data_IF_661984611695
#
_entry.id   IF_661984611695
#
_cell.length_a   1.000
_cell.length_b   1.000
_cell.length_c   1.000
_cell.angle_alpha   90.00
_cell.angle_beta   90.00
_cell.angle_gamma   90.00
#
_symmetry.space_group_name_H-M   'P 1'
#
loop_
_entity.id
_entity.type
_entity.pdbx_description
1 polymer ?
#
# COMPACT_ATOMS: atom_id res chain seq x y z
N UNK A 1 25.80 -15.32 -4.73
CA UNK A 1 24.93 -15.27 -3.65
C UNK A 1 24.10 -16.54 -4.38
N UNK A 2 24.26 -17.84 -3.61
CA UNK A 2 23.22 -19.11 -4.05
C UNK A 2 21.95 -19.38 -3.24
N UNK A 3 21.13 -19.28 -4.35
CA UNK A 3 19.22 -19.97 -3.83
C UNK A 3 20.08 -21.35 -3.20
N UNK A 4 20.62 -21.57 -1.53
CA UNK A 4 20.33 -22.97 -0.73
C UNK A 4 18.80 -23.04 -0.50
N UNK A 5 18.19 -24.12 -1.29
CA UNK A 5 17.12 -24.75 -0.80
C UNK A 5 17.97 -25.91 -0.37
N UNK A 6 17.63 -26.64 0.69
CA UNK A 6 18.01 -27.54 1.00
C UNK A 6 17.48 -28.68 0.47
N UNK A 7 18.00 -29.47 -0.32
CA UNK A 7 17.60 -30.73 -1.20
C UNK A 7 17.96 -32.05 -0.21
N UNK A 8 16.31 -32.32 0.33
CA UNK A 8 16.64 -33.43 1.03
C UNK A 8 16.53 -34.83 -0.28
N UNK A 9 17.46 -35.44 -0.26
CA UNK A 9 17.65 -36.77 -0.83
C UNK A 9 17.92 -37.78 -0.14
N UNK A 10 17.13 -38.81 -0.06
CA UNK A 10 17.48 -39.70 1.20
C UNK A 10 17.89 -40.95 0.09
N UNK A 11 18.49 -41.73 0.35
CA UNK A 11 18.71 -42.81 0.12
C UNK A 11 18.20 -43.78 1.38
N UNK A 12 16.86 -45.10 0.96
CA UNK A 12 17.08 -46.34 1.80
C UNK A 12 17.42 -46.58 3.18
N UNK A 13 16.45 -46.32 4.33
CA UNK A 13 16.77 -46.78 5.47
C UNK A 13 15.16 -47.21 6.07
N UNK A 14 15.33 -48.20 6.69
CA UNK A 14 13.91 -48.90 7.33
C UNK A 14 13.65 -47.88 8.64
N UNK A 15 12.36 -47.96 8.95
CA UNK A 15 12.07 -47.35 10.20
C UNK A 15 12.57 -48.04 11.58
N UNK A 16 13.24 -47.41 12.26
CA UNK A 16 13.56 -46.88 13.54
C UNK A 16 12.44 -45.70 14.18
N UNK A 17 11.67 -46.23 14.77
CA UNK A 17 10.60 -45.64 15.66
C UNK A 17 10.66 -44.87 16.50
N UNK A 18 11.69 -43.85 16.31
CA UNK A 18 12.53 -42.62 17.60
C UNK A 18 11.61 -41.78 17.41
N UNK A 19 10.40 -41.30 17.93
CA UNK A 19 9.48 -40.56 18.36
C UNK A 19 10.48 -39.32 18.81
N UNK A 20 11.34 -38.50 17.87
CA UNK A 20 11.78 -37.42 18.92
C UNK A 20 10.39 -36.17 17.62
N UNK A 21 10.23 -35.11 18.44
CA UNK A 21 9.11 -34.16 18.31
C UNK A 21 10.33 -33.45 17.33
N UNK A 22 9.89 -32.89 16.06
CA UNK A 22 11.19 -32.13 15.11
C UNK A 22 10.11 -31.21 15.84
N UNK A 23 11.18 -30.05 15.72
CA UNK A 23 10.78 -28.33 15.82
C UNK A 23 9.67 -28.34 15.07
N UNK A 24 8.88 -28.23 16.00
CA UNK A 24 7.55 -27.51 14.76
C UNK A 24 7.67 -25.95 14.24
N UNK A 25 7.86 -26.49 12.95
CA UNK A 25 8.11 -24.87 12.13
C UNK A 25 6.78 -23.83 12.54
N UNK A 26 7.21 -22.83 13.06
CA UNK A 26 6.01 -21.91 14.52
C UNK A 26 5.27 -21.38 13.10
N UNK A 27 5.29 -21.32 11.27
CA UNK A 27 5.15 -20.80 10.40
C UNK A 27 3.98 -22.07 9.70
N UNK A 28 2.95 -21.94 9.12
CA UNK A 28 2.04 -22.74 8.13
C UNK A 28 2.39 -21.57 7.00
N UNK A 29 1.90 -22.27 5.92
CA UNK A 29 1.60 -21.57 4.55
C UNK A 29 0.89 -22.32 3.57
N UNK A 30 0.07 -21.17 3.11
CA UNK A 30 -1.07 -21.84 2.52
C UNK A 30 -0.70 -21.19 1.17
N UNK A 31 -1.17 -22.21 0.23
CA UNK A 31 -1.09 -21.12 -1.31
C UNK A 31 -2.06 -20.41 -1.54
N UNK A 32 -2.00 -19.39 -2.52
CA UNK A 32 -2.53 -18.67 -2.76
C UNK A 32 -3.13 -19.02 -4.29
N UNK A 33 -1.46 -19.05 -4.73
CA UNK A 33 -1.97 -18.35 -6.28
C UNK A 33 -0.85 -19.73 -6.83
N UNK A 34 -0.83 -20.20 -7.90
CA UNK A 34 0.09 -20.91 -8.99
C UNK A 34 0.15 -20.59 -10.30
N UNK A 35 1.23 -20.40 -10.98
CA UNK A 35 0.84 -20.17 -12.26
C UNK A 35 2.54 -19.00 -13.04
N UNK A 36 1.98 -18.28 -14.16
CA UNK A 36 3.32 -17.93 -14.44
C UNK A 36 2.92 -16.15 -14.93
N UNK A 37 4.01 -15.62 -15.48
CA UNK A 37 3.84 -13.90 -15.12
C UNK A 37 3.69 -14.30 -17.33
N UNK A 38 2.86 -13.27 -17.90
CA UNK A 38 2.61 -12.83 -19.22
C UNK A 38 3.25 -11.39 -19.11
N UNK A 39 4.46 -11.83 -19.90
CA UNK A 39 5.20 -10.63 -20.79
C UNK A 39 4.95 -10.01 -22.04
N UNK A 40 4.62 -8.65 -21.70
CA UNK A 40 3.52 -8.11 -22.83
C UNK A 40 4.51 -7.74 -24.43
N UNK A 41 6.18 -8.07 -24.45
CA UNK A 41 6.36 -7.61 -25.06
C UNK A 41 6.77 -8.99 -26.55
N UNK A 42 6.73 -10.24 -25.58
CA UNK A 42 7.99 -11.19 -26.16
C UNK A 42 7.07 -12.46 -26.29
N UNK A 43 5.50 -12.21 -26.05
CA UNK A 43 4.91 -13.76 -26.10
C UNK A 43 5.62 -15.05 -24.85
N UNK A 44 6.31 -14.26 -23.99
CA UNK A 44 7.10 -15.47 -22.89
C UNK A 44 6.57 -15.36 -21.69
N UNK A 45 6.04 -16.69 -21.77
CA UNK A 45 5.89 -16.85 -20.04
C UNK A 45 6.63 -17.34 -19.22
N UNK A 46 6.90 -16.24 -17.79
CA UNK A 46 7.75 -16.91 -16.98
C UNK A 46 6.66 -17.72 -15.89
N UNK A 47 6.72 -19.13 -16.08
CA UNK A 47 6.30 -20.37 -15.26
C UNK A 47 7.06 -20.51 -13.99
N UNK A 48 6.28 -21.64 -13.05
CA UNK A 48 6.48 -21.67 -12.20
C UNK A 48 6.76 -20.87 -10.88
N UNK A 49 5.58 -19.72 -11.22
CA UNK A 49 5.83 -18.86 -9.37
C UNK A 49 4.42 -19.38 -8.92
N UNK A 50 4.77 -19.30 -7.44
CA UNK A 50 3.72 -19.58 -6.28
C UNK A 50 3.81 -18.62 -5.12
N UNK A 51 2.36 -18.04 -5.12
CA UNK A 51 2.40 -17.17 -4.15
C UNK A 51 1.74 -17.68 -2.71
N UNK A 52 2.51 -17.89 -1.66
CA UNK A 52 2.37 -18.26 -0.45
C UNK A 52 2.24 -17.13 0.85
N UNK A 53 1.05 -17.35 1.55
CA UNK A 53 0.50 -17.04 2.62
C UNK A 53 1.29 -17.42 3.98
N UNK A 54 2.09 -16.99 4.16
CA UNK A 54 3.34 -16.94 5.72
C UNK A 54 2.28 -16.95 6.84
N UNK A 55 1.93 -17.63 8.03
CA UNK A 55 1.03 -17.89 9.24
C UNK A 55 1.33 -18.00 10.22
N UNK A 56 1.26 -17.51 11.41
CA UNK A 56 2.00 -18.40 12.63
C UNK A 56 0.95 -19.42 12.98
N UNK A 57 1.42 -20.74 13.48
CA UNK A 57 0.54 -22.23 13.02
C UNK A 57 -0.12 -21.59 14.41
N UNK A 58 -0.50 -20.84 15.76
CA UNK A 58 -1.40 -20.69 16.78
C UNK A 58 -2.14 -19.92 16.08
N UNK A 59 -2.52 -19.13 14.97
CA UNK A 59 -3.66 -19.04 14.57
C UNK A 59 -4.61 -19.71 13.59
N UNK A 60 -5.26 -20.97 14.06
CA UNK A 60 -6.10 -22.02 13.85
C UNK A 60 -7.16 -21.43 12.76
N UNK A 61 -8.14 -20.27 13.29
CA UNK A 61 -8.89 -19.92 11.87
C UNK A 61 -8.24 -19.26 10.24
N UNK A 62 -9.06 -20.31 9.96
CA UNK A 62 -8.63 -20.32 7.89
C UNK A 62 -9.22 -18.82 7.72
N UNK A 63 -10.09 -17.81 8.16
CA UNK A 63 -10.98 -16.70 7.36
C UNK A 63 -9.36 -15.80 6.68
N UNK A 64 -9.57 -15.85 5.64
CA UNK A 64 -8.32 -14.45 4.86
C UNK A 64 -9.13 -12.98 5.06
N UNK A 65 -8.43 -12.63 5.99
CA UNK A 65 -8.72 -11.23 6.35
C UNK A 65 -7.73 -10.06 5.38
N UNK A 66 -6.74 -11.21 4.87
CA UNK A 66 -5.94 -10.13 3.96
C UNK A 66 -6.69 -10.34 2.60
N UNK A 67 -6.57 -8.67 2.38
CA UNK A 67 -7.66 -8.55 0.77
C UNK A 67 -6.74 -8.95 -0.19
N UNK A 68 -5.28 -8.75 -0.50
CA UNK A 68 -4.33 -9.77 -1.10
C UNK A 68 -4.38 -10.77 -1.06
N UNK A 69 -4.12 -11.62 -0.43
CA UNK A 69 -4.47 -12.80 -0.11
C UNK A 69 -5.60 -13.67 -0.82
N UNK A 70 -6.80 -12.57 -0.19
CA UNK A 70 -7.94 -12.80 -1.02
C UNK A 70 -8.07 -12.69 -2.86
N UNK A 71 -7.19 -11.72 -2.95
CA UNK A 71 -7.41 -11.16 -4.48
C UNK A 71 -6.65 -12.24 -5.63
N UNK A 72 -5.48 -13.04 -5.00
CA UNK A 72 -4.95 -14.05 -5.35
C UNK A 72 -5.30 -15.17 -5.52
N UNK A 73 -6.15 -15.55 -4.06
CA UNK A 73 -7.00 -16.69 -4.11
C UNK A 73 -8.04 -16.75 -5.18
N UNK A 74 -8.98 -15.44 -5.53
CA UNK A 74 -9.44 -15.46 -6.70
C UNK A 74 -8.80 -15.79 -7.89
N UNK A 75 -7.72 -15.38 -8.38
CA UNK A 75 -7.34 -15.85 -9.46
C UNK A 75 -7.02 -17.42 -9.72
N UNK A 76 -6.74 -17.74 -8.69
CA UNK A 76 -7.03 -19.58 -9.02
C UNK A 76 -7.44 -19.96 -10.33
N UNK A 77 -6.76 -20.70 -10.93
CA UNK A 77 -7.31 -21.20 -12.52
C UNK A 77 -7.10 -20.71 -13.83
N UNK A 78 -6.42 -19.22 -13.20
CA UNK A 78 -6.25 -18.38 -14.54
C UNK A 78 -4.32 -18.40 -14.48
N UNK A 79 -4.00 -19.26 -16.08
CA UNK A 79 -2.30 -19.69 -15.91
C UNK A 79 -1.32 -18.41 -15.36
N UNK A 80 -1.66 -17.68 -16.32
CA UNK A 80 -0.70 -16.40 -15.90
C UNK A 80 -1.44 -15.25 -15.91
N UNK A 81 -0.53 -14.36 -14.82
CA UNK A 81 -0.65 -12.86 -14.31
C UNK A 81 -0.17 -11.94 -15.71
N UNK A 82 -0.53 -10.53 -15.69
CA UNK A 82 0.09 -9.62 -16.26
C UNK A 82 1.22 -8.93 -15.81
N UNK A 83 2.46 -9.36 -16.80
CA UNK A 83 3.63 -7.81 -16.40
C UNK A 83 2.92 -6.47 -16.71
N UNK A 84 3.28 -5.85 -15.67
CA UNK A 84 3.27 -4.51 -15.75
C UNK A 84 4.64 -3.48 -16.12
N UNK A 85 5.66 -4.17 -15.43
CA UNK A 85 6.85 -3.50 -15.48
C UNK A 85 7.85 -3.37 -14.45
N UNK A 86 8.85 -2.70 -14.16
CA UNK A 86 9.44 -2.50 -12.92
C UNK A 86 9.17 -1.12 -12.36
N UNK A 87 9.74 -1.15 -11.24
CA UNK A 87 9.30 0.13 -10.60
C UNK A 87 9.87 0.16 -9.09
N UNK A 88 10.32 1.90 -8.55
CA UNK A 88 11.08 1.82 -7.13
C UNK A 88 10.53 1.51 -6.28
N UNK A 89 10.91 0.69 -4.72
CA UNK A 89 10.09 0.45 -4.25
C UNK A 89 9.64 1.80 -3.43
N UNK A 90 10.66 2.96 -3.22
CA UNK A 90 10.42 3.94 -2.32
C UNK A 90 9.25 5.11 -2.97
N UNK A 91 8.76 4.87 -4.60
CA UNK A 91 8.19 5.22 -4.98
C UNK A 91 6.20 4.92 -4.54
N UNK A 92 6.11 3.75 -4.14
CA UNK A 92 5.49 3.25 -3.44
C UNK A 92 4.30 3.14 -2.90
N UNK A 93 3.43 2.97 -2.21
CA UNK A 93 2.74 3.38 -1.50
C UNK A 93 2.48 1.64 -1.04
N UNK A 94 3.46 1.24 -0.48
CA UNK A 94 2.88 -0.09 -0.20
C UNK A 94 1.83 -0.80 1.08
N UNK A 95 0.87 -1.41 1.10
CA UNK A 95 0.20 -2.17 1.99
C UNK A 95 1.38 -2.88 3.07
N UNK A 96 1.55 -2.49 4.15
CA UNK A 96 2.55 -3.16 5.70
C UNK A 96 1.66 -3.45 6.11
N UNK A 97 0.17 -3.46 5.88
CA UNK A 97 -0.71 -4.07 7.15
C UNK A 97 -0.49 -5.44 7.44
N UNK A 98 -1.28 -5.50 9.15
CA UNK A 98 -0.90 -6.79 9.76
C UNK A 98 -1.48 -8.17 9.56
N UNK A 99 -2.03 -8.00 7.96
CA UNK A 99 -2.26 -9.51 7.98
C UNK A 99 -1.43 -10.57 6.98
N UNK A 100 -0.70 -10.49 7.58
CA UNK A 100 0.38 -11.64 7.13
C UNK A 100 1.28 -11.51 5.98
N UNK A 101 2.31 -12.04 6.01
CA UNK A 101 3.39 -11.98 5.04
C UNK A 101 2.94 -12.78 3.73
N UNK A 102 2.60 -12.14 2.59
CA UNK A 102 2.77 -12.64 1.57
C UNK A 102 3.97 -12.52 0.51
N UNK A 103 4.99 -14.05 0.45
CA UNK A 103 5.39 -14.48 0.13
C UNK A 103 5.67 -15.01 -1.55
N UNK A 104 6.14 -14.93 -2.40
CA UNK A 104 6.57 -15.48 -3.61
C UNK A 104 7.81 -16.24 -3.68
N UNK A 105 7.24 -17.61 -4.22
CA UNK A 105 8.01 -19.10 -4.60
C UNK A 105 8.77 -19.20 -6.11
N UNK A 106 9.39 -19.35 -6.55
CA UNK A 106 9.91 -20.24 -7.61
C UNK A 106 10.24 -20.89 -7.57
N UNK A 107 10.06 -22.18 -8.88
CA UNK A 107 9.97 -23.21 -8.60
C UNK A 107 12.08 -23.66 -9.53
N UNK A 108 12.35 -24.35 -8.60
CA UNK A 108 14.09 -24.03 -8.81
C UNK A 108 14.18 -24.49 -10.26
N UNK A 109 13.47 -24.98 -10.98
CA UNK A 109 13.34 -25.84 -12.78
C UNK A 109 12.81 -24.74 -13.41
N UNK A 110 12.17 -23.53 -13.05
CA UNK A 110 11.77 -22.53 -13.85
C UNK A 110 12.99 -21.47 -14.08
N UNK A 111 13.88 -21.90 -14.62
CA UNK A 111 15.29 -21.23 -14.98
C UNK A 111 15.38 -20.15 -15.84
N UNK A 112 14.31 -19.62 -16.66
CA UNK A 112 14.05 -18.43 -17.17
C UNK A 112 13.37 -17.54 -16.09
N UNK A 113 12.67 -17.89 -15.21
CA UNK A 113 12.02 -17.45 -13.98
C UNK A 113 12.94 -16.86 -12.89
N UNK A 114 13.61 -17.52 -12.53
CA UNK A 114 14.65 -17.76 -11.76
C UNK A 114 15.94 -16.28 -12.07
N UNK A 115 16.39 -16.46 -13.56
CA UNK A 115 17.19 -15.66 -14.13
C UNK A 115 16.75 -14.24 -14.23
N UNK A 116 15.54 -14.26 -14.81
CA UNK A 116 14.70 -12.76 -14.81
C UNK A 116 14.89 -12.26 -13.18
N UNK A 117 14.11 -12.59 -12.43
CA UNK A 117 14.04 -12.23 -10.79
C UNK A 117 15.59 -11.67 -10.55
N UNK A 118 16.39 -12.65 -10.48
CA UNK A 118 17.75 -12.63 -10.49
C UNK A 118 18.49 -11.19 -10.75
N UNK A 119 18.30 -11.01 -12.12
CA UNK A 119 18.72 -9.79 -12.98
C UNK A 119 17.88 -8.63 -12.15
N UNK A 120 16.54 -8.75 -12.09
CA UNK A 120 16.23 -7.44 -11.65
C UNK A 120 16.47 -7.22 -10.22
N UNK A 121 16.58 -7.86 -9.21
CA UNK A 121 16.95 -7.94 -7.73
C UNK A 121 17.78 -8.10 -6.98
N UNK A 122 19.16 -8.51 -7.65
CA UNK A 122 20.06 -9.40 -7.41
C UNK A 122 21.16 -9.03 -8.44
N UNK A 123 21.03 -8.14 -9.08
CA UNK A 123 22.10 -7.42 -10.14
C UNK A 123 23.17 -6.01 -9.50
N UNK A 124 21.95 -5.73 -8.83
CA UNK A 124 22.26 -4.51 -7.94
C UNK A 124 21.59 -4.48 -6.80
N UNK A 125 21.85 -5.06 -5.55
CA UNK A 125 21.09 -4.98 -4.73
C UNK A 125 21.72 -3.71 -3.49
N UNK A 126 20.97 -2.75 -4.12
CA UNK A 126 20.89 -1.40 -3.52
C UNK A 126 20.04 -1.98 -2.41
N UNK A 127 19.89 -2.10 -1.79
CA UNK A 127 19.22 -2.34 -0.47
C UNK A 127 18.94 -1.14 1.03
N UNK A 128 17.28 -0.68 0.94
CA UNK A 128 17.12 0.16 1.61
C UNK A 128 17.41 -0.12 2.94
N UNK A 129 17.07 1.27 3.87
CA UNK A 129 17.68 0.77 5.23
C UNK A 129 16.67 -0.12 5.54
N UNK A 130 15.57 -0.46 5.26
CA UNK A 130 14.91 -1.61 6.25
C UNK A 130 15.43 -3.22 5.20
N UNK A 131 16.34 -2.51 4.27
CA UNK A 131 16.37 -3.99 3.90
C UNK A 131 16.19 -4.78 2.87
N UNK A 132 14.94 -4.05 2.13
CA UNK A 132 14.60 -4.21 0.81
C UNK A 132 15.59 -3.82 0.00
N UNK A 133 15.27 -4.74 -1.44
CA UNK A 133 15.37 -3.96 -2.75
C UNK A 133 14.79 -2.58 -3.42
N UNK A 134 15.78 -1.98 -4.08
CA UNK A 134 15.62 -0.39 -3.97
C UNK A 134 14.10 -0.77 -5.34
N UNK A 135 14.58 -1.64 -6.35
CA UNK A 135 13.61 -2.02 -7.06
C UNK A 135 12.70 -3.35 -6.90
N UNK A 136 11.53 -3.20 -7.30
CA UNK A 136 10.41 -4.12 -7.68
C UNK A 136 10.04 -4.30 -8.81
N UNK A 137 8.86 -5.85 -8.98
CA UNK A 137 8.26 -6.18 -10.12
C UNK A 137 7.13 -5.91 -9.76
N UNK A 138 6.26 -5.36 -10.83
CA UNK A 138 4.49 -4.65 -10.55
C UNK A 138 4.05 -5.68 -11.74
N UNK A 139 2.99 -6.62 -10.41
CA UNK A 139 2.25 -7.57 -11.63
C UNK A 139 0.65 -6.81 -11.14
N UNK A 140 -0.27 -6.99 -12.67
CA UNK A 140 -1.39 -6.90 -12.40
C UNK A 140 -2.48 -8.37 -11.96
N UNK A 141 -3.58 -7.84 -11.48
CA UNK A 141 -4.62 -9.01 -10.47
C UNK A 141 -5.68 -9.22 -11.32
N UNK A 142 -5.58 -8.56 -12.88
CA UNK A 142 -6.49 -9.08 -13.85
C UNK A 142 -7.79 -7.59 -13.54
N UNK A 143 -7.53 -6.81 -12.62
CA UNK A 143 -8.85 -5.42 -13.13
C UNK A 143 -7.61 -4.58 -13.24
N UNK A 144 -7.96 -3.09 -13.75
CA UNK A 144 -7.23 -2.05 -13.96
C UNK A 144 -6.72 -1.30 -12.94
N UNK A 145 -7.11 -1.80 -11.71
CA UNK A 145 -6.82 -0.90 -10.29
C UNK A 145 -6.15 -1.56 -9.58
N UNK A 146 -6.31 -3.20 -9.37
CA UNK A 146 -5.29 -3.72 -8.52
C UNK A 146 -3.73 -4.12 -9.12
N UNK A 147 -2.98 -3.75 -8.28
CA UNK A 147 -1.75 -4.36 -8.46
C UNK A 147 -1.19 -4.64 -7.38
N UNK A 148 0.40 -5.62 -7.71
CA UNK A 148 1.19 -5.87 -6.71
C UNK A 148 2.52 -5.60 -6.99
N UNK A 149 3.15 -5.15 -6.24
CA UNK A 149 4.59 -5.42 -6.33
C UNK A 149 5.52 -6.63 -5.57
N UNK A 150 6.00 -7.19 -6.11
CA UNK A 150 7.03 -8.03 -5.64
C UNK A 150 8.45 -7.72 -5.77
N UNK A 151 9.17 -8.04 -4.41
CA UNK A 151 10.50 -7.24 -3.72
C UNK A 151 11.38 -8.16 -3.10
N UNK A 152 12.46 -8.11 -3.07
CA UNK A 152 13.25 -8.62 -2.69
C UNK A 152 13.55 -8.19 -0.87
N UNK A 153 13.25 -9.06 0.28
CA UNK A 153 13.53 -8.53 1.40
C UNK A 153 14.74 -9.71 1.96
N UNK A 154 15.85 -8.91 2.84
CA UNK A 154 16.83 -9.35 3.33
C UNK A 154 16.51 -9.92 4.73
N UNK A 155 16.50 -11.52 4.86
CA UNK A 155 16.34 -12.14 6.07
C UNK A 155 17.64 -11.72 7.08
N UNK A 156 16.83 -10.86 8.34
CA UNK A 156 17.86 -10.97 9.13
C UNK A 156 17.78 -12.35 10.19
N UNK A 157 18.98 -13.24 9.69
CA UNK A 157 19.13 -14.13 10.12
C UNK A 157 20.08 -13.89 11.59
N UNK A 158 20.00 -14.30 12.64
CA UNK A 158 20.83 -14.09 13.70
C UNK A 158 22.37 -14.57 13.90
N UNK A 159 22.27 -15.70 12.54
CA UNK A 159 23.38 -16.36 12.69
C UNK A 159 24.73 -15.39 11.93
N UNK A 160 26.04 -15.34 12.20
CA UNK A 160 27.13 -14.65 11.70
C UNK A 160 27.81 -15.12 10.29
N UNK A 161 26.96 -16.08 9.50
CA UNK A 161 27.08 -16.06 7.77
C UNK A 161 26.82 -14.89 6.77
N UNK A 162 28.15 -14.71 6.50
CA UNK A 162 28.34 -13.87 5.31
C UNK A 162 27.46 -13.87 4.12
N UNK A 163 26.20 -14.70 3.99
CA UNK A 163 25.34 -14.65 2.94
C UNK A 163 23.91 -14.36 3.34
N UNK A 164 23.89 -13.06 3.05
CA UNK A 164 22.30 -12.89 3.24
C UNK A 164 21.48 -13.53 1.99
N UNK A 165 20.19 -14.08 2.30
CA UNK A 165 19.10 -14.44 2.25
C UNK A 165 17.97 -13.78 1.47
N UNK A 166 17.92 -13.47 0.15
CA UNK A 166 16.61 -12.54 -0.02
C UNK A 166 15.71 -14.00 -0.05
N UNK A 167 14.23 -13.09 0.62
CA UNK A 167 12.92 -13.43 0.71
C UNK A 167 12.44 -12.39 -0.11
N UNK A 168 11.68 -13.21 -1.38
CA UNK A 168 10.73 -12.70 -1.97
C UNK A 168 9.43 -12.92 -1.47
N UNK A 169 9.40 -10.80 -1.21
CA UNK A 169 8.13 -10.72 -0.43
C UNK A 169 6.98 -9.89 -1.88
N UNK A 170 5.86 -9.66 -1.52
CA UNK A 170 4.77 -9.85 -2.26
C UNK A 170 3.93 -8.60 -1.43
N UNK A 171 3.29 -7.15 -1.71
CA UNK A 171 3.17 -6.25 -0.95
C UNK A 171 2.05 -5.76 -2.21
N UNK A 172 1.01 -5.27 -1.88
CA UNK A 172 -0.27 -4.62 -2.53
C UNK A 172 -0.22 -2.94 -2.53
N UNK A 173 -0.19 -2.58 -4.08
CA UNK A 173 0.17 -0.87 -3.92
C UNK A 173 -1.01 -0.63 -3.83
N UNK A 174 -1.23 0.73 -2.89
CA UNK A 174 -2.02 1.62 -2.45
C UNK A 174 -2.20 2.47 -3.31
N UNK A 175 -3.83 2.96 -3.67
CA UNK A 175 -3.55 4.64 -4.92
C UNK A 175 -2.48 5.74 -3.50
N UNK A 176 -1.77 5.85 -4.35
CA UNK A 176 -1.40 7.07 -3.30
C UNK A 176 -2.39 8.01 -2.91
N UNK A 177 -1.34 9.30 -1.98
CA UNK A 177 -2.47 10.13 -1.38
C UNK A 177 -2.66 10.97 -2.39
N UNK A 178 -4.09 11.41 -2.31
CA UNK A 178 -4.36 12.28 -3.28
C UNK A 178 -4.21 13.20 -2.87
N UNK A 179 -4.19 14.75 -4.17
CA UNK A 179 -3.63 16.17 -3.56
C UNK A 179 -4.92 16.93 -3.22
N UNK A 180 -5.31 17.02 -1.67
CA UNK A 180 -6.56 17.69 -1.46
C UNK A 180 -7.25 18.67 -2.72
N UNK A 181 -8.29 18.17 -2.84
CA UNK A 181 -9.07 18.45 -3.76
C UNK A 181 -9.30 20.09 -3.41
N UNK A 182 -8.83 21.09 -4.64
CA UNK A 182 -8.72 22.34 -4.68
C UNK A 182 -10.30 22.65 -4.55
N UNK A 183 -11.80 22.33 -4.50
CA UNK A 183 -12.91 22.25 -3.71
C UNK A 183 -13.13 21.43 -2.51
N UNK A 184 -12.20 20.79 -2.25
CA UNK A 184 -11.96 20.31 -0.73
C UNK A 184 -12.11 21.12 0.28
N UNK A 185 -13.51 21.77 1.10
CA UNK A 185 -13.51 23.30 2.30
C UNK A 185 -12.06 22.55 2.62
N UNK A 186 -11.07 23.39 2.32
CA UNK A 186 -9.75 23.36 3.93
C UNK A 186 -10.80 23.24 5.33
N UNK A 187 -10.33 22.47 5.81
CA UNK A 187 -11.32 22.56 7.09
C UNK A 187 -11.25 23.77 8.11
N UNK A 188 -12.42 24.27 7.63
CA UNK A 188 -12.69 25.66 7.69
C UNK A 188 -11.92 25.90 9.42
N UNK A 189 -10.98 26.46 9.70
CA UNK A 189 -10.09 26.90 11.10
C UNK A 189 -11.69 27.15 11.35
N UNK A 190 -11.88 26.23 13.08
CA UNK A 190 -12.84 26.04 14.09
C UNK A 190 -12.95 27.53 14.34
N UNK A 191 -13.70 28.25 14.22
CA UNK A 191 -14.09 29.69 15.05
C UNK A 191 -13.26 30.04 16.28
N UNK A 192 -12.21 30.76 16.67
CA UNK A 192 -11.47 30.36 18.38
C UNK A 192 -12.53 30.78 18.54
N UNK A 193 -12.99 29.97 19.76
CA UNK A 193 -13.71 30.07 20.95
C UNK A 193 -13.21 30.99 21.62
N UNK A 194 -13.49 32.33 21.02
CA UNK A 194 -13.25 33.10 22.42
C UNK A 194 -13.86 33.09 23.14
N UNK A 195 -13.55 32.35 24.42
CA UNK A 195 -14.26 32.01 25.43
C UNK A 195 -13.84 33.22 26.62
N UNK A 196 -14.80 34.63 26.52
CA UNK A 196 -14.92 34.86 27.80
C UNK A 196 -16.10 34.30 28.11
N UNK A 197 -15.06 33.84 29.26
CA UNK A 197 -15.64 33.86 30.43
C UNK A 197 -15.21 34.62 31.74
N UNK A 198 -15.96 35.55 31.48
CA UNK A 198 -15.73 36.99 32.77
C UNK A 198 -16.34 36.45 34.23
N UNK A 199 -15.48 36.13 35.26
CA UNK A 199 -15.25 35.91 37.08
C UNK A 199 -16.12 34.55 36.99
N UNK A 200 -15.44 34.08 38.06
CA UNK A 200 -15.16 35.16 39.18
C UNK A 200 -14.17 33.90 40.27
N UNK A 201 -13.29 34.31 41.07
CA UNK A 201 -12.94 33.54 41.74
C UNK A 201 -11.80 33.17 42.21
N UNK A 202 -10.35 33.32 42.67
CA UNK A 202 -10.15 31.99 43.71
C UNK A 202 -8.39 31.60 43.38
N UNK A 203 -7.48 32.92 43.73
CA UNK A 203 -6.60 32.60 44.66
C UNK A 203 -5.08 31.69 44.20
N UNK A 204 -3.87 32.60 44.77
CA UNK A 204 -2.69 32.34 45.13
C UNK A 204 -1.72 31.09 44.22
N UNK A 205 -0.65 31.75 43.64
CA UNK A 205 0.67 31.47 44.19
C UNK A 205 1.69 32.15 43.10
N UNK A 206 2.64 33.32 43.98
CA UNK A 206 3.67 34.05 43.24
C UNK A 206 4.63 32.59 42.37
N UNK A 207 5.06 33.17 41.54
CA UNK A 207 6.06 32.94 40.74
C UNK A 207 6.90 34.39 40.21
N UNK A 208 8.01 34.93 40.35
CA UNK A 208 8.78 36.11 40.22
C UNK A 208 9.44 36.26 39.19
N UNK A 209 9.47 37.13 38.04
CA UNK A 209 10.69 37.60 37.04
C UNK A 209 9.76 38.39 36.05
N UNK A 210 9.77 39.51 36.12
CA UNK A 210 10.64 40.33 36.07
C UNK A 210 11.16 40.55 34.88
N UNK A 211 10.62 41.30 33.63
CA UNK A 211 11.89 41.78 32.85
C UNK A 211 11.04 42.59 31.18
N UNK A 212 9.73 41.78 30.64
CA UNK A 212 9.21 41.82 29.44
C UNK A 212 8.53 42.82 28.87
N UNK A 213 8.01 43.87 29.77
CA UNK A 213 6.41 44.57 30.29
C UNK A 213 6.46 45.61 29.54
N UNK A 214 7.35 46.09 28.88
CA UNK A 214 7.56 47.23 27.97
C UNK A 214 7.04 47.44 26.69
N UNK A 215 7.45 46.40 26.04
CA UNK A 215 7.54 46.18 24.34
C UNK A 215 6.17 45.64 24.35
N UNK A 216 5.98 44.36 25.30
CA UNK A 216 4.41 43.92 24.70
C UNK A 216 3.47 44.65 25.26
N UNK A 217 3.71 46.02 26.04
CA UNK A 217 2.35 46.84 26.41
C UNK A 217 2.27 48.00 25.31
N UNK A 218 3.41 48.33 24.54
CA UNK A 218 3.37 49.24 23.21
C UNK A 218 3.02 48.32 22.18
N UNK A 219 3.38 47.05 22.19
CA UNK A 219 2.80 46.24 20.78
C UNK A 219 1.39 46.14 20.90
N UNK A 220 0.94 45.96 22.23
CA UNK A 220 -0.64 46.14 22.04
C UNK A 220 -1.28 47.20 21.82
N UNK A 221 -0.78 48.53 22.16
CA UNK A 221 -1.66 49.88 21.72
C UNK A 221 -1.62 49.93 20.07
N UNK A 222 -0.45 49.66 19.82
CA UNK A 222 -0.04 50.00 18.07
C UNK A 222 -1.72 48.73 17.36
N UNK A 223 -1.50 47.83 17.84
CA UNK A 223 -2.24 46.72 16.90
C UNK A 223 -3.92 47.20 17.33
N UNK A 224 -4.08 48.05 18.83
CA UNK A 224 -5.49 48.20 18.80
C UNK A 224 -5.76 50.27 17.70
N UNK A 225 -5.04 50.47 17.53
CA UNK A 225 -4.79 51.92 16.60
C UNK A 225 -4.65 51.78 15.12
N UNK A 226 -5.24 50.47 14.70
CA UNK A 226 -4.44 50.26 13.37
C UNK A 226 -5.48 51.58 12.59
N UNK A 227 -5.25 51.62 11.55
CA UNK A 227 -5.68 52.44 10.47
C UNK A 227 -6.74 52.03 9.99
N UNK A 228 -7.66 53.34 10.41
CA UNK A 228 -9.11 53.45 10.05
C UNK A 228 -9.55 53.40 8.64
N UNK A 229 -9.90 52.25 7.96
CA UNK A 229 -9.92 51.70 6.56
C UNK A 229 -11.14 52.95 6.12
N UNK A 230 -11.07 53.88 5.30
CA UNK A 230 -11.79 54.32 4.58
C UNK A 230 -12.94 53.72 4.13
N UNK A 231 -14.09 54.60 3.57
CA UNK A 231 -15.32 54.11 2.90
C UNK A 231 -14.69 53.80 0.99
N UNK A 232 -14.65 52.67 1.08
CA UNK A 232 -14.83 51.90 -0.62
C UNK A 232 -16.10 52.58 -0.66
N UNK A 233 -16.27 53.06 -1.57
CA UNK A 233 -17.58 53.10 -2.96
C UNK A 233 -17.25 51.88 -3.80
N UNK A 234 -18.26 50.94 -3.13
CA UNK A 234 -18.12 50.21 -4.43
C UNK A 234 -20.03 50.60 -5.56
N UNK A 235 -19.01 50.37 -6.67
CA UNK A 235 -20.41 50.73 -7.95
C UNK A 235 -21.26 49.35 -7.97
N UNK A 236 -22.50 50.24 -8.82
CA UNK A 236 -23.49 49.82 -8.17
C UNK A 236 -23.51 47.99 -9.22
N UNK A 237 -24.41 47.11 -8.84
CA UNK A 237 -24.80 46.38 -10.10
C UNK A 237 -25.99 46.09 -10.81
N UNK A 238 -26.04 45.52 -12.36
CA UNK A 238 -26.93 45.83 -13.40
C UNK A 238 -27.73 44.19 -12.83
N UNK A 239 -28.90 44.21 -12.59
CA UNK A 239 -29.80 43.28 -12.52
C UNK A 239 -29.88 42.79 -14.03
N UNK A 240 -30.06 41.76 -14.63
CA UNK A 240 -30.19 40.38 -15.75
C UNK A 240 -31.55 39.66 -15.16
N UNK A 241 -32.72 39.45 -16.12
CA UNK A 241 -33.93 39.35 -15.93
C UNK A 241 -33.63 37.66 -15.59
N UNK A 242 -34.23 36.77 -14.81
CA UNK A 242 -35.42 35.37 -14.96
C UNK A 242 -34.86 34.66 -16.24
N UNK A 243 -34.28 33.62 -16.18
CA UNK A 243 -36.04 32.37 -16.24
C UNK A 243 -35.40 31.11 -15.37
N UNK A 244 -36.65 30.99 -14.79
CA UNK A 244 -36.58 29.79 -14.24
C UNK A 244 -36.95 28.83 -14.88
N UNK A 245 -36.37 27.04 -14.55
CA UNK A 245 -37.34 25.60 -15.01
C UNK A 245 -36.66 25.07 -14.58
N UNK A 246 -36.64 24.90 -13.14
CA UNK A 246 -36.54 23.05 -12.94
C UNK A 246 -37.41 22.11 -13.69
N UNK A 247 -36.25 21.47 -13.93
CA UNK A 247 -37.02 20.13 -14.93
C UNK A 247 -35.86 18.89 -15.05
N UNK A 248 -36.19 17.89 -13.99
CA UNK A 248 -36.13 17.20 -14.52
C UNK A 248 -34.62 16.05 -14.80
N UNK A 249 -33.78 15.66 -13.70
CA UNK A 249 -32.52 15.29 -13.28
C UNK A 249 -32.43 13.40 -14.10
N UNK A 250 -33.07 13.44 -15.23
CA UNK A 250 -33.31 12.10 -15.95
C UNK A 250 -31.81 11.81 -15.95
N UNK A 251 -31.84 10.59 -15.33
CA UNK A 251 -30.68 10.02 -15.91
C UNK A 251 -30.45 9.33 -17.44
N UNK A 252 -30.04 9.85 -18.60
CA UNK A 252 -29.43 9.54 -20.04
C UNK A 252 -28.85 8.16 -19.99
N UNK A 253 -29.61 6.88 -19.94
CA UNK A 253 -28.62 5.92 -20.33
C UNK A 253 -28.51 5.82 -21.53
N UNK A 254 -27.70 5.29 -22.31
CA UNK A 254 -27.00 5.11 -24.04
C UNK A 254 -28.10 3.65 -24.15
N UNK A 255 -28.62 3.87 -25.44
CA UNK A 255 -29.52 2.40 -25.61
C UNK A 255 -28.15 1.14 -25.61
N UNK A 256 -28.00 0.38 -25.47
CA UNK A 256 -26.97 -0.88 -25.96
C UNK A 256 -27.85 -1.38 -27.02
N UNK A 257 -26.98 -1.86 -27.79
CA UNK A 257 -27.33 -2.44 -29.47
C UNK A 257 -28.10 -4.18 -28.94
N UNK A 258 -28.97 -4.19 -29.05
CA UNK A 258 -29.73 -5.49 -28.77
C UNK A 258 -29.00 -6.71 -29.87
N UNK A 259 -28.13 -7.49 -28.96
CA UNK A 259 -27.53 -8.65 -29.39
C UNK A 259 -28.58 -9.61 -30.03
N UNK A 260 -28.00 -9.67 -31.03
CA UNK A 260 -28.39 -10.90 -32.41
C UNK A 260 -28.25 -12.12 -32.04
N UNK A 261 -29.00 -12.93 -31.49
CA UNK A 261 -28.87 -14.32 -31.37
C UNK A 261 -28.73 -14.93 -32.48
N UNK A 262 -27.68 -15.64 -33.10
CA UNK A 262 -26.93 -16.05 -33.75
C UNK A 262 -28.21 -17.61 -33.74
N UNK A 263 -28.37 -17.71 -34.84
CA UNK A 263 -29.00 -19.20 -34.71
C UNK A 263 -28.34 -20.32 -34.90
N UNK A 264 -28.17 -21.51 -34.44
CA UNK A 264 -27.21 -22.92 -35.00
C UNK A 264 -27.86 -23.49 -35.81
N UNK A 265 -26.60 -23.67 -36.68
CA UNK A 265 -26.67 -24.54 -37.70
C UNK A 265 -25.36 -25.42 -37.21
#
# INVERSE_FOLDING_TARGET
MVFRMESGEGPFAQPSSSDTPAPSNPWTYRLLYRGGLSLPDSHLTLDGLAFLLRRPASLEKMELDNPLALALETLRGRPTLRFLGTAKVKDLWLDEGPSGDVLMYIHPDSFLTTVYFENILCLQPELSDDGRTEDGVRIGLGDDHSEILVYGQRQQMPTSSPSSLLTLCVSRILPGPRPPRPDDPTPRKPPKCLLLSEADGGQNKRRKERGEDEAVRRAREIMLRGPKAGPSKLPPSKPGPNNAKSSDATFKVPNVPAGSRAAAD
#
